data_IF_158250139646
#
_entry.id   IF_158250139646
#
_cell.length_a   1.000
_cell.length_b   1.000
_cell.length_c   1.000
_cell.angle_alpha   90.00
_cell.angle_beta   90.00
_cell.angle_gamma   90.00
#
_symmetry.space_group_name_H-M   'P 1'
#
loop_
_entity.id
_entity.type
_entity.pdbx_description
1 polymer ?
#
# COMPACT_ATOMS: atom_id res chain seq x y z
N UNK A 1 -33.63 -14.52 -22.30
CA UNK A 1 -33.11 -14.79 -21.08
C UNK A 1 -32.07 -15.47 -20.94
N UNK A 2 -31.54 -16.17 -21.91
CA UNK A 2 -30.34 -17.05 -22.01
C UNK A 2 -28.92 -16.63 -21.69
N UNK A 3 -28.40 -15.16 -21.84
CA UNK A 3 -27.62 -14.43 -21.83
C UNK A 3 -26.93 -14.29 -20.44
N UNK A 4 -28.10 -13.65 -19.45
CA UNK A 4 -27.97 -13.61 -18.30
C UNK A 4 -27.80 -14.92 -17.37
N UNK A 5 -28.19 -15.85 -17.39
CA UNK A 5 -28.24 -16.89 -16.88
C UNK A 5 -26.57 -17.34 -17.22
N UNK A 6 -26.24 -17.39 -18.11
CA UNK A 6 -24.20 -18.14 -18.49
C UNK A 6 -23.66 -17.58 -18.03
N UNK A 7 -24.00 -15.84 -17.96
CA UNK A 7 -23.01 -14.78 -17.69
C UNK A 7 -23.09 -15.02 -15.74
N UNK A 8 -23.87 -15.17 -15.18
CA UNK A 8 -23.97 -15.75 -13.87
C UNK A 8 -24.05 -17.04 -13.49
N UNK A 9 -23.75 -18.08 -14.49
CA UNK A 9 -22.66 -19.26 -13.71
C UNK A 9 -21.62 -18.47 -14.30
N UNK A 10 -20.65 -18.42 -15.16
CA UNK A 10 -19.66 -18.59 -15.30
C UNK A 10 -18.75 -17.69 -14.30
N UNK A 11 -19.51 -16.40 -13.94
CA UNK A 11 -19.18 -15.90 -12.68
C UNK A 11 -19.12 -16.82 -11.21
N UNK A 12 -19.81 -17.46 -11.56
CA UNK A 12 -19.89 -18.43 -9.99
C UNK A 12 -18.64 -19.26 -10.14
N UNK A 13 -17.92 -20.31 -11.40
CA UNK A 13 -17.20 -21.40 -11.72
C UNK A 13 -16.07 -20.09 -11.67
N UNK A 14 -15.97 -19.07 -12.26
CA UNK A 14 -14.49 -17.70 -11.59
C UNK A 14 -14.07 -18.16 -10.08
N UNK A 15 -15.50 -17.56 -9.78
CA UNK A 15 -14.95 -16.99 -7.79
C UNK A 15 -14.49 -18.54 -7.21
N UNK A 16 -15.21 -19.95 -7.76
CA UNK A 16 -15.10 -21.20 -7.45
C UNK A 16 -13.78 -21.66 -7.78
N UNK A 17 -13.15 -20.93 -8.70
CA UNK A 17 -11.42 -21.38 -9.54
C UNK A 17 -10.88 -20.60 -7.85
N UNK A 18 -11.28 -18.63 -7.98
CA UNK A 18 -10.69 -18.63 -7.61
C UNK A 18 -10.54 -18.85 -6.00
N UNK A 19 -11.39 -19.43 -5.10
CA UNK A 19 -11.54 -19.87 -3.83
C UNK A 19 -10.43 -21.21 -3.84
N UNK A 20 -10.91 -21.97 -4.99
CA UNK A 20 -9.89 -22.96 -4.94
C UNK A 20 -8.20 -23.14 -4.89
N UNK A 21 -7.93 -21.86 -6.17
CA UNK A 21 -6.53 -21.55 -5.89
C UNK A 21 -5.89 -21.02 -4.20
N UNK A 22 -6.66 -19.78 -4.20
CA UNK A 22 -6.50 -19.02 -2.98
C UNK A 22 -6.48 -20.33 -1.70
N UNK A 23 -7.29 -21.04 -1.74
CA UNK A 23 -7.01 -22.49 -0.48
C UNK A 23 -6.47 -23.28 -0.54
N UNK A 24 -5.05 -23.20 -2.04
CA UNK A 24 -4.18 -23.95 -2.20
C UNK A 24 -2.99 -23.15 -1.92
N UNK A 25 -3.22 -21.85 -0.97
CA UNK A 25 -1.96 -21.40 -0.99
C UNK A 25 -1.79 -21.89 0.68
N UNK A 26 -0.74 -22.36 0.97
CA UNK A 26 -0.85 -22.75 2.50
C UNK A 26 0.01 -20.86 2.91
N UNK A 27 -0.98 -20.42 3.24
CA UNK A 27 -0.44 -18.96 4.10
C UNK A 27 0.80 -18.86 5.35
N UNK A 28 1.57 -18.57 5.31
CA UNK A 28 2.73 -18.86 6.25
C UNK A 28 1.95 -18.22 7.76
N UNK A 29 1.39 -18.61 8.48
CA UNK A 29 1.53 -18.58 9.89
C UNK A 29 2.54 -16.94 10.69
N UNK A 30 2.13 -16.05 10.12
CA UNK A 30 2.63 -14.81 10.51
C UNK A 30 2.60 -14.82 12.09
N UNK A 31 3.85 -14.85 12.62
CA UNK A 31 4.01 -14.52 14.08
C UNK A 31 4.47 -12.85 14.39
N UNK A 32 3.30 -12.23 14.33
CA UNK A 32 4.10 -10.93 14.33
C UNK A 32 4.70 -10.51 16.35
N UNK A 33 4.80 -10.70 16.49
CA UNK A 33 5.25 -10.92 18.02
C UNK A 33 6.77 -11.26 17.81
N UNK A 34 6.97 -12.16 17.03
CA UNK A 34 8.13 -11.85 16.68
C UNK A 34 9.34 -10.66 16.38
N UNK A 35 8.81 -9.74 16.00
CA UNK A 35 9.52 -8.73 15.00
C UNK A 35 9.81 -7.37 16.38
N UNK A 36 11.05 -7.14 16.35
CA UNK A 36 11.62 -5.99 17.04
C UNK A 36 11.42 -4.94 16.50
N UNK A 37 11.36 -3.57 16.98
CA UNK A 37 11.52 -2.31 16.59
C UNK A 37 12.60 -2.18 16.16
N UNK A 38 13.92 -2.75 16.23
CA UNK A 38 15.09 -3.19 15.11
C UNK A 38 15.14 -3.60 13.93
N UNK A 39 14.58 -4.54 13.95
CA UNK A 39 14.24 -5.48 13.00
C UNK A 39 13.35 -4.41 11.75
N UNK A 40 12.43 -3.96 12.31
CA UNK A 40 11.59 -2.59 11.09
C UNK A 40 12.28 -1.41 10.92
N UNK A 41 13.50 -1.16 11.59
CA UNK A 41 14.42 -0.16 11.40
C UNK A 41 15.03 -0.70 10.38
N UNK A 42 15.70 -1.73 10.36
CA UNK A 42 16.53 -2.39 9.25
C UNK A 42 15.80 -2.81 8.14
N UNK A 43 14.45 -3.29 8.22
CA UNK A 43 13.83 -3.09 6.92
C UNK A 43 13.48 -1.94 6.42
N UNK A 44 13.48 -0.82 7.18
CA UNK A 44 12.99 0.27 6.95
C UNK A 44 14.37 0.66 6.21
N UNK A 45 15.52 1.40 6.50
CA UNK A 45 16.51 1.85 6.07
C UNK A 45 17.49 1.26 5.52
N UNK A 46 17.43 0.09 5.36
CA UNK A 46 18.65 -1.06 4.92
C UNK A 46 19.61 -1.32 5.88
N UNK A 47 20.39 -1.95 5.63
CA UNK A 47 22.04 -2.33 6.00
C UNK A 47 23.15 -1.86 5.12
N UNK A 48 24.24 -2.08 5.36
CA UNK A 48 25.51 -1.81 4.39
C UNK A 48 25.08 -2.59 3.52
N UNK A 49 24.92 -3.70 3.13
CA UNK A 49 24.72 -4.49 2.00
C UNK A 49 23.49 -4.85 1.12
N UNK A 50 22.16 -3.84 1.93
CA UNK A 50 21.14 -4.34 1.09
C UNK A 50 20.35 -2.50 1.85
N UNK A 51 19.73 -1.66 0.84
CA UNK A 51 18.60 -0.65 1.11
C UNK A 51 17.63 -0.93 1.65
N UNK A 52 17.00 -1.69 1.54
CA UNK A 52 15.62 -1.96 2.31
C UNK A 52 14.55 -1.28 1.44
N UNK A 53 14.07 -0.92 2.56
CA UNK A 53 13.02 0.43 1.99
C UNK A 53 13.13 1.74 1.75
N UNK A 54 14.77 2.33 1.82
CA UNK A 54 15.01 3.20 2.12
C UNK A 54 15.02 4.34 0.84
N UNK A 55 15.01 3.60 -0.56
CA UNK A 55 14.42 4.72 -1.70
C UNK A 55 13.24 5.00 -1.46
N UNK A 56 12.22 4.04 -0.99
CA UNK A 56 10.79 4.05 -0.86
C UNK A 56 10.43 5.32 0.14
N UNK A 57 10.97 5.45 1.57
CA UNK A 57 10.82 6.46 2.31
C UNK A 57 11.21 7.89 1.88
N UNK A 58 12.67 7.99 1.00
CA UNK A 58 13.07 8.68 0.37
C UNK A 58 12.23 9.52 -0.33
N UNK A 59 11.20 8.98 -1.27
CA UNK A 59 10.44 9.46 -1.92
C UNK A 59 9.58 10.12 -1.00
N UNK A 60 8.74 9.00 0.12
CA UNK A 60 7.82 9.60 0.58
C UNK A 60 8.13 10.94 1.46
N UNK A 61 9.17 11.20 2.01
CA UNK A 61 9.70 12.52 2.35
C UNK A 61 9.68 13.56 1.85
N UNK A 62 10.00 13.48 0.08
CA UNK A 62 10.10 14.56 -1.01
C UNK A 62 8.89 14.90 -0.95
N UNK A 63 7.34 13.76 -0.92
CA UNK A 63 5.87 13.77 -1.26
C UNK A 63 5.40 14.88 0.08
N UNK A 64 5.92 14.48 0.87
CA UNK A 64 5.73 15.30 2.12
C UNK A 64 6.01 16.16 2.09
N UNK A 65 7.63 16.51 1.73
CA UNK A 65 8.04 18.17 1.73
C UNK A 65 6.96 18.74 0.74
N UNK A 66 6.76 18.12 -0.43
CA UNK A 66 5.62 19.02 -1.57
C UNK A 66 4.56 19.64 -0.98
N UNK A 67 3.91 18.47 -0.05
CA UNK A 67 2.24 18.61 0.37
C UNK A 67 2.87 19.92 1.34
N UNK A 68 4.10 19.83 2.26
CA UNK A 68 4.01 20.95 2.93
C UNK A 68 4.32 22.70 2.55
N UNK A 69 5.07 22.38 1.13
CA UNK A 69 4.98 23.64 0.71
C UNK A 69 3.83 24.04 0.07
N UNK A 70 2.99 22.95 -1.04
CA UNK A 70 1.50 23.60 -1.31
C UNK A 70 0.29 24.20 0.00
N UNK A 71 0.39 23.30 1.22
CA UNK A 71 0.14 24.08 2.73
C UNK A 71 -0.14 25.25 2.75
N UNK A 72 1.42 25.37 2.71
CA UNK A 72 2.03 26.84 3.18
C UNK A 72 1.57 27.86 2.06
N UNK A 73 1.67 27.73 0.84
CA UNK A 73 1.74 28.82 -0.03
C UNK A 73 0.09 28.68 -0.16
N UNK A 74 -0.92 28.01 -0.38
CA UNK A 74 -2.30 28.05 -0.21
C UNK A 74 -2.42 28.74 1.05
N UNK A 75 -2.53 28.74 2.26
CA UNK A 75 -2.60 29.00 3.65
C UNK A 75 -1.95 30.85 3.57
N UNK A 76 -1.15 31.15 2.67
CA UNK A 76 -0.66 32.26 2.69
C UNK A 76 -1.27 33.12 1.44
N UNK A 77 -2.00 32.63 0.61
CA UNK A 77 -2.99 33.29 -0.79
C UNK A 77 -4.39 33.46 0.20
N UNK A 78 -4.53 32.72 1.15
CA UNK A 78 -6.25 32.84 1.92
C UNK A 78 -5.81 34.14 3.08
N UNK A 79 -4.87 34.58 3.82
CA UNK A 79 -3.92 35.87 4.23
C UNK A 79 -4.51 36.47 3.50
N UNK A 80 -3.47 36.61 2.29
CA UNK A 80 -3.99 37.92 0.95
C UNK A 80 -4.37 38.04 0.95
N UNK A 81 -5.77 37.17 0.41
CA UNK A 81 -6.73 37.63 -0.44
C UNK A 81 -7.85 38.19 0.59
N UNK A 82 -7.87 38.08 1.98
CA UNK A 82 -8.96 38.54 2.54
C UNK A 82 -8.80 40.36 3.19
N UNK A 83 -8.16 40.82 2.12
CA UNK A 83 -8.17 42.44 2.14
C UNK A 83 -8.71 42.85 0.97
#
# INVERSE_FOLDING_TARGET
MTNKMISAALVIVLALLMIATLARISWPVANPDTNSNSDLGIAMFGNEQDPGFSPVLMMIAILLLVALLGAVFLAKEEEGGKR
#
